data_IF_675563997737
#
_entry.id   IF_675563997737
#
_cell.length_a   1.000
_cell.length_b   1.000
_cell.length_c   1.000
_cell.angle_alpha   90.00
_cell.angle_beta   90.00
_cell.angle_gamma   90.00
#
_symmetry.space_group_name_H-M   'P 1'
#
loop_
_entity.id
_entity.type
_entity.pdbx_description
1 polymer ?
#
# COMPACT_ATOMS: atom_id res chain seq x y z
N UNK A 1 30.80 -23.67 -21.51
CA UNK A 1 29.97 -22.09 -21.92
C UNK A 1 28.33 -22.65 -22.29
N UNK A 2 27.88 -22.66 -21.20
CA UNK A 2 25.83 -23.33 -21.44
C UNK A 2 25.28 -21.51 -21.61
N UNK A 3 24.33 -21.82 -22.61
CA UNK A 3 24.01 -20.52 -23.40
C UNK A 3 22.51 -20.35 -22.05
N UNK A 4 22.36 -19.16 -21.90
CA UNK A 4 21.44 -18.38 -21.20
C UNK A 4 20.23 -18.32 -21.72
N UNK A 5 18.95 -19.01 -21.26
CA UNK A 5 17.48 -19.58 -21.93
C UNK A 5 17.26 -18.05 -22.24
N UNK A 6 16.60 -17.97 -23.44
CA UNK A 6 15.99 -16.74 -24.41
C UNK A 6 14.84 -16.17 -23.09
N UNK A 7 14.38 -14.77 -22.70
CA UNK A 7 13.86 -13.90 -22.26
C UNK A 7 12.75 -14.24 -23.06
N UNK A 8 12.37 -14.76 -24.31
CA UNK A 8 11.18 -14.80 -25.31
C UNK A 8 10.05 -15.32 -24.68
N UNK A 9 10.80 -16.67 -24.03
CA UNK A 9 9.73 -17.37 -23.70
C UNK A 9 8.15 -16.97 -22.85
N UNK A 10 8.53 -15.78 -22.37
CA UNK A 10 7.51 -15.39 -21.12
C UNK A 10 6.58 -14.94 -21.94
N UNK A 11 6.63 -14.17 -22.93
CA UNK A 11 5.76 -13.18 -23.70
C UNK A 11 4.85 -14.17 -24.36
N UNK A 12 5.27 -15.53 -25.09
CA UNK A 12 4.35 -16.18 -25.98
C UNK A 12 3.37 -17.32 -25.94
N UNK A 13 3.21 -17.40 -23.59
CA UNK A 13 2.34 -18.34 -23.13
C UNK A 13 1.23 -18.20 -23.00
N UNK A 14 0.38 -16.92 -23.81
CA UNK A 14 -0.33 -16.51 -23.89
C UNK A 14 -1.50 -16.86 -25.21
N UNK A 15 -1.31 -17.59 -25.88
CA UNK A 15 -1.82 -17.48 -27.38
C UNK A 15 -1.92 -18.99 -27.77
N UNK A 16 -3.00 -19.71 -28.08
CA UNK A 16 -3.28 -20.89 -28.49
C UNK A 16 -3.33 -22.60 -27.38
N UNK A 17 -4.33 -22.60 -27.44
CA UNK A 17 -4.38 -24.15 -27.48
C UNK A 17 -6.42 -23.99 -27.45
N UNK A 18 -6.96 -24.33 -28.60
CA UNK A 18 -8.02 -24.74 -28.50
C UNK A 18 -7.84 -25.46 -29.34
N UNK A 19 -8.71 -26.75 -29.63
CA UNK A 19 -8.97 -27.91 -30.01
C UNK A 19 -8.80 -29.36 -29.01
N UNK A 20 -9.64 -29.69 -27.93
CA UNK A 20 -10.26 -31.01 -28.37
C UNK A 20 -11.70 -31.36 -26.99
N UNK A 21 -12.43 -31.97 -27.56
CA UNK A 21 -13.94 -31.69 -26.78
C UNK A 21 -13.36 -32.77 -25.83
N UNK A 22 -14.09 -32.76 -24.24
CA UNK A 22 -15.48 -33.55 -23.85
C UNK A 22 -15.75 -32.73 -22.30
N UNK A 23 -17.16 -32.43 -22.39
CA UNK A 23 -17.93 -32.49 -21.02
C UNK A 23 -17.28 -32.42 -19.84
N UNK A 24 -18.21 -31.11 -19.14
CA UNK A 24 -18.29 -31.06 -17.72
C UNK A 24 -17.25 -30.69 -16.61
N UNK A 25 -17.04 -29.19 -16.19
CA UNK A 25 -16.95 -28.96 -14.71
C UNK A 25 -17.51 -27.01 -15.14
N UNK A 26 -18.18 -26.57 -14.61
CA UNK A 26 -17.93 -25.64 -14.68
C UNK A 26 -17.52 -24.37 -13.49
N UNK A 27 -16.06 -24.45 -13.81
CA UNK A 27 -15.39 -23.32 -12.44
C UNK A 27 -15.07 -22.13 -13.45
N UNK A 28 -16.12 -20.37 -12.71
CA UNK A 28 -15.56 -19.86 -13.60
C UNK A 28 -14.40 -18.60 -13.25
N UNK A 29 -13.14 -19.43 -14.17
CA UNK A 29 -12.41 -18.63 -14.11
C UNK A 29 -11.92 -17.32 -14.87
N UNK A 30 -11.71 -16.40 -13.76
CA UNK A 30 -11.89 -14.67 -13.88
C UNK A 30 -11.03 -14.66 -15.20
N UNK A 31 -11.19 -14.16 -16.20
CA UNK A 31 -10.18 -13.29 -16.77
C UNK A 31 -9.69 -12.43 -16.46
N UNK A 32 -8.21 -12.43 -15.47
CA UNK A 32 -7.72 -11.64 -14.77
C UNK A 32 -7.72 -10.42 -16.37
N UNK A 33 -7.80 -9.25 -16.05
CA UNK A 33 -7.11 -7.81 -16.74
C UNK A 33 -5.78 -7.75 -17.11
N UNK A 34 -5.01 -8.04 -18.29
CA UNK A 34 -4.03 -8.47 -18.51
C UNK A 34 -3.10 -6.81 -18.31
N UNK A 35 -3.75 -6.07 -17.99
CA UNK A 35 -3.19 -4.68 -17.37
C UNK A 35 -3.12 -4.52 -15.53
N UNK A 36 -3.59 -5.34 -14.68
CA UNK A 36 -3.27 -5.70 -13.78
C UNK A 36 -2.39 -6.97 -13.28
N UNK A 37 -1.42 -6.77 -12.69
CA UNK A 37 -0.35 -8.01 -12.46
C UNK A 37 -0.40 -8.07 -10.64
N UNK A 38 -0.35 -8.75 -10.10
CA UNK A 38 -0.05 -9.20 -8.74
C UNK A 38 1.19 -9.04 -8.36
N UNK A 39 1.79 -8.44 -7.31
CA UNK A 39 3.13 -8.22 -6.97
C UNK A 39 4.02 -8.88 -7.43
N UNK A 40 3.69 -10.38 -7.05
CA UNK A 40 4.04 -11.75 -7.44
C UNK A 40 5.02 -11.76 -8.81
N UNK A 41 3.95 -11.50 -9.65
CA UNK A 41 4.55 -11.27 -11.26
C UNK A 41 5.53 -10.19 -11.38
N UNK A 42 4.79 -8.94 -10.95
CA UNK A 42 6.04 -8.06 -11.36
C UNK A 42 7.36 -7.65 -10.45
N UNK A 43 7.30 -8.90 -9.61
CA UNK A 43 8.66 -8.58 -8.49
C UNK A 43 8.94 -10.18 -9.39
N UNK A 44 8.69 -10.20 -10.24
CA UNK A 44 9.19 -12.54 -11.27
C UNK A 44 10.03 -11.28 -12.20
N UNK A 45 9.07 -10.50 -13.13
CA UNK A 45 9.44 -9.69 -14.19
C UNK A 45 10.76 -8.69 -14.10
N UNK A 46 10.54 -8.20 -12.51
CA UNK A 46 11.97 -6.95 -12.79
C UNK A 46 13.11 -8.34 -12.11
N UNK A 47 12.68 -9.05 -11.30
CA UNK A 47 13.78 -9.71 -11.42
C UNK A 47 14.75 -10.42 -12.34
N UNK A 48 13.73 -11.00 -13.48
CA UNK A 48 14.33 -11.10 -14.68
C UNK A 48 15.18 -9.78 -15.21
N UNK A 49 14.79 -8.70 -15.11
CA UNK A 49 15.19 -7.79 -16.02
C UNK A 49 16.38 -7.18 -14.81
N UNK A 50 16.38 -7.27 -14.43
CA UNK A 50 17.68 -7.13 -13.57
C UNK A 50 19.22 -8.32 -13.62
N UNK A 51 18.65 -8.92 -14.71
CA UNK A 51 19.79 -9.94 -14.81
C UNK A 51 19.98 -9.22 -16.59
N UNK A 52 19.61 -8.46 -17.20
CA UNK A 52 20.01 -7.72 -18.56
C UNK A 52 21.12 -6.59 -17.85
N UNK A 53 21.63 -7.02 -19.48
CA UNK A 53 22.52 -5.36 -19.20
C UNK A 53 21.97 -3.91 -19.80
N UNK A 54 22.72 -3.24 -19.60
CA UNK A 54 22.42 -1.84 -20.06
C UNK A 54 21.61 -1.93 -21.43
N UNK A 55 22.60 -2.27 -22.83
CA UNK A 55 22.32 -2.79 -23.46
C UNK A 55 20.93 -2.90 -24.23
N UNK A 56 20.83 -4.52 -23.70
CA UNK A 56 19.47 -5.21 -23.84
C UNK A 56 18.38 -4.41 -23.55
N UNK A 57 18.52 -3.90 -22.31
CA UNK A 57 17.15 -3.49 -21.16
C UNK A 57 16.89 -2.07 -22.22
N UNK A 58 17.75 -1.63 -22.40
CA UNK A 58 17.77 -0.30 -23.51
C UNK A 58 16.40 -0.87 -24.98
N UNK A 59 16.93 -1.75 -25.59
CA UNK A 59 16.43 -2.47 -26.42
C UNK A 59 15.25 -3.26 -26.95
N UNK A 60 14.73 -3.69 -25.43
CA UNK A 60 13.21 -4.47 -25.33
C UNK A 60 12.45 -3.89 -25.77
N UNK A 61 11.74 -4.54 -26.86
CA UNK A 61 10.76 -4.24 -27.56
C UNK A 61 9.30 -3.83 -27.02
N UNK A 62 9.04 -2.51 -26.46
CA UNK A 62 7.70 -2.25 -25.52
C UNK A 62 6.51 -2.64 -26.13
N UNK A 63 6.39 -2.85 -27.18
CA UNK A 63 5.13 -3.11 -27.48
C UNK A 63 4.50 -4.37 -27.24
N UNK A 64 5.14 -5.34 -26.84
CA UNK A 64 5.02 -6.92 -26.48
C UNK A 64 4.64 -6.93 -25.01
N UNK A 65 4.58 -6.08 -24.47
CA UNK A 65 4.57 -5.37 -22.87
C UNK A 65 3.16 -5.12 -22.25
N UNK A 66 2.43 -6.22 -21.49
CA UNK A 66 1.59 -5.07 -21.03
C UNK A 66 1.98 -3.66 -19.93
N UNK A 67 0.48 -3.19 -19.91
CA UNK A 67 1.38 -1.42 -19.43
C UNK A 67 1.77 -1.76 -17.85
N UNK A 68 1.67 -2.49 -17.24
CA UNK A 68 1.83 -2.59 -15.76
C UNK A 68 4.35 -2.87 -15.79
N UNK A 69 4.35 -3.84 -17.06
CA UNK A 69 5.76 -4.11 -17.40
C UNK A 69 6.11 -3.07 -17.79
N UNK A 70 5.81 -2.45 -18.84
CA UNK A 70 6.11 -1.30 -19.31
C UNK A 70 6.50 0.25 -18.70
N UNK A 71 5.82 0.31 -17.68
CA UNK A 71 5.96 0.82 -16.44
C UNK A 71 6.66 0.49 -15.52
N UNK A 72 7.14 -0.93 -14.96
CA UNK A 72 8.48 -1.42 -14.80
C UNK A 72 9.64 -1.17 -15.24
N UNK A 73 9.92 -1.35 -16.33
CA UNK A 73 11.00 -0.96 -17.29
C UNK A 73 11.53 0.70 -18.08
N UNK A 74 10.14 1.30 -17.78
CA UNK A 74 10.98 2.67 -17.82
C UNK A 74 11.47 3.05 -16.22
N UNK A 75 10.43 2.52 -15.12
CA UNK A 75 11.19 3.06 -13.88
C UNK A 75 12.94 2.66 -13.98
N UNK A 76 12.91 1.06 -14.20
CA UNK A 76 14.69 1.16 -14.28
C UNK A 76 15.31 1.86 -14.87
N UNK A 77 15.06 2.05 -16.26
CA UNK A 77 15.87 2.98 -17.09
C UNK A 77 16.03 4.22 -16.48
N UNK A 78 15.09 4.43 -15.97
CA UNK A 78 15.25 6.17 -15.10
C UNK A 78 16.27 5.93 -13.59
N UNK A 79 15.99 4.81 -13.59
CA UNK A 79 16.72 4.42 -12.14
C UNK A 79 18.25 4.41 -12.39
N UNK A 80 18.40 3.68 -13.50
CA UNK A 80 20.05 3.48 -13.81
C UNK A 80 20.72 4.68 -14.47
N UNK A 81 19.62 5.14 -15.20
CA UNK A 81 20.32 6.87 -15.67
C UNK A 81 20.69 7.78 -14.74
N UNK A 82 19.73 7.77 -13.18
CA UNK A 82 20.00 8.60 -12.41
C UNK A 82 20.91 8.28 -11.68
N UNK A 83 21.10 7.11 -11.45
CA UNK A 83 22.09 6.61 -10.00
C UNK A 83 23.20 5.84 -10.96
N UNK A 84 23.27 5.71 -12.10
CA UNK A 84 24.53 5.27 -12.89
C UNK A 84 25.24 3.51 -12.48
N UNK A 85 24.72 3.23 -11.66
CA UNK A 85 24.35 1.38 -11.08
C UNK A 85 24.15 0.72 -11.30
N UNK A 86 23.85 -0.84 -11.55
CA UNK A 86 23.45 -1.54 -12.11
C UNK A 86 22.25 -2.14 -11.37
N UNK A 87 22.80 -2.36 -9.75
CA UNK A 87 21.69 -3.17 -9.09
C UNK A 87 21.24 -2.38 -8.02
N UNK A 88 19.52 -2.48 -7.95
CA UNK A 88 19.26 -1.36 -7.15
C UNK A 88 19.37 -1.72 -5.63
N UNK A 89 19.47 -0.37 -4.65
CA UNK A 89 19.15 -0.91 -3.68
C UNK A 89 17.47 -1.15 -3.20
N UNK A 90 17.42 -1.87 -1.76
CA UNK A 90 16.11 -2.74 -1.49
C UNK A 90 15.07 -1.73 -1.69
N UNK A 91 15.52 0.01 -1.53
CA UNK A 91 14.30 0.86 -1.55
C UNK A 91 13.80 1.35 -2.70
N UNK A 92 14.86 0.80 -3.84
CA UNK A 92 14.48 1.51 -5.16
C UNK A 92 13.76 0.25 -5.79
N UNK A 93 14.09 -0.83 -5.33
CA UNK A 93 13.20 -2.09 -5.93
C UNK A 93 11.89 -1.88 -5.49
N UNK A 94 11.62 -1.40 -4.18
CA UNK A 94 10.59 -0.99 -3.69
C UNK A 94 9.56 -0.52 -4.65
N UNK A 95 10.23 0.49 -4.86
CA UNK A 95 9.25 1.86 -5.44
C UNK A 95 8.99 1.12 -7.45
N UNK A 96 10.04 0.56 -7.69
CA UNK A 96 10.06 -0.01 -8.92
C UNK A 96 8.72 -0.74 -8.98
N UNK A 97 8.53 -1.66 -7.88
CA UNK A 97 7.10 -2.47 -7.87
C UNK A 97 6.20 -2.10 -7.42
N UNK A 98 6.30 -0.80 -6.73
CA UNK A 98 4.42 -0.21 -6.43
C UNK A 98 4.39 0.79 -8.03
N UNK A 99 5.32 1.19 -8.34
CA UNK A 99 5.54 1.67 -9.83
C UNK A 99 4.79 0.92 -10.87
N UNK A 100 5.18 -0.49 -10.64
CA UNK A 100 4.53 -1.27 -11.67
C UNK A 100 3.14 -1.87 -11.20
N UNK A 101 2.82 -1.69 -9.89
CA UNK A 101 0.83 -1.69 -9.76
C UNK A 101 0.56 -0.42 -10.24
N UNK A 102 1.07 0.60 -10.55
CA UNK A 102 0.09 1.80 -10.78
C UNK A 102 -0.18 2.30 -9.27
N UNK A 103 0.56 2.24 -8.24
CA UNK A 103 0.35 2.72 -7.18
C UNK A 103 1.33 4.27 -6.92
N UNK A 104 1.98 4.25 -7.62
CA UNK A 104 2.71 6.05 -8.30
C UNK A 104 2.79 5.93 -9.54
N UNK A 105 2.06 7.58 -9.80
CA UNK A 105 1.97 8.03 -11.08
C UNK A 105 3.49 8.80 -11.14
N UNK A 106 3.93 8.82 -12.53
CA UNK A 106 5.16 9.13 -12.59
C UNK A 106 5.56 10.93 -12.47
N UNK A 107 6.59 11.23 -11.94
CA UNK A 107 6.49 12.62 -11.74
C UNK A 107 7.02 13.69 -13.01
N UNK A 108 6.17 14.18 -13.19
CA UNK A 108 6.05 14.94 -14.61
C UNK A 108 7.61 16.20 -13.96
N UNK A 109 8.63 16.04 -15.10
CA UNK A 109 9.86 16.31 -15.17
C UNK A 109 9.80 17.34 -16.58
N UNK A 110 10.55 18.81 -16.09
CA UNK A 110 10.79 19.45 -16.58
C UNK A 110 10.32 20.58 -17.82
N UNK A 111 9.85 21.77 -17.32
CA UNK A 111 9.89 23.02 -18.41
C UNK A 111 10.67 23.94 -17.02
N UNK A 112 11.92 24.29 -17.79
CA UNK A 112 12.32 25.77 -16.64
C UNK A 112 11.97 27.02 -17.69
N UNK A 113 12.18 27.97 -16.80
CA UNK A 113 12.34 29.52 -16.60
C UNK A 113 11.33 30.86 -17.41
N UNK A 114 10.73 31.63 -17.14
CA UNK A 114 11.03 32.53 -17.56
C UNK A 114 10.60 33.46 -16.82
N UNK A 115 11.36 34.57 -15.77
CA UNK A 115 11.36 35.64 -14.85
C UNK A 115 10.07 36.87 -16.51
N UNK A 116 9.42 37.74 -14.89
CA UNK A 116 8.39 38.70 -16.10
C UNK A 116 7.51 39.33 -15.08
N UNK A 117 8.13 40.91 -14.66
CA UNK A 117 6.84 41.61 -13.71
C UNK A 117 5.15 41.82 -14.27
N UNK A 118 4.61 41.93 -13.32
CA UNK A 118 3.43 42.84 -13.48
C UNK A 118 2.15 43.21 -14.16
N UNK A 119 1.15 42.34 -13.71
CA UNK A 119 -0.29 43.32 -13.40
C UNK A 119 -1.26 43.04 -12.65
N UNK A 120 -1.47 43.24 -12.05
CA UNK A 120 -3.17 43.14 -11.45
C UNK A 120 -4.17 42.71 -12.13
N UNK A 121 -5.02 42.10 -11.90
CA UNK A 121 -6.63 42.11 -12.14
C UNK A 121 -7.29 41.12 -11.49
N UNK A 122 -8.34 42.19 -10.68
CA UNK A 122 -9.27 42.02 -9.75
C UNK A 122 -9.99 40.85 -10.31
N UNK A 123 -10.50 39.40 -9.43
CA UNK A 123 -11.76 39.29 -9.39
C UNK A 123 -12.46 38.29 -10.20
N UNK A 124 -12.50 36.92 -9.96
CA UNK A 124 -13.30 36.19 -10.64
C UNK A 124 -13.29 35.42 -9.49
N UNK A 125 -13.92 35.24 -8.59
CA UNK A 125 -13.97 34.06 -7.31
C UNK A 125 -14.98 32.87 -8.07
N UNK A 126 -13.71 31.92 -7.99
CA UNK A 126 -14.54 30.80 -8.75
C UNK A 126 -15.59 30.05 -7.14
N UNK A 127 -16.79 29.78 -7.35
CA UNK A 127 -17.62 29.15 -6.57
C UNK A 127 -16.31 28.08 -6.21
N UNK A 128 -16.32 27.70 -4.90
CA UNK A 128 -15.15 26.45 -4.57
C UNK A 128 -16.18 25.80 -4.54
N UNK A 129 -15.96 24.17 -5.34
CA UNK A 129 -16.94 23.74 -4.64
C UNK A 129 -16.01 22.75 -3.48
N UNK A 130 -17.49 22.95 -2.61
CA UNK A 130 -17.27 22.58 -1.25
C UNK A 130 -15.91 21.22 -1.26
N UNK A 131 -14.71 21.41 -0.33
CA UNK A 131 -13.67 20.27 -0.15
C UNK A 131 -14.33 18.99 0.25
N UNK A 132 -14.07 17.65 -0.87
CA UNK A 132 -14.30 16.24 -0.97
C UNK A 132 -13.99 15.87 0.59
N UNK A 133 -15.35 15.46 1.07
CA UNK A 133 -14.74 14.90 2.84
C UNK A 133 -13.59 13.72 2.63
N UNK A 134 -12.68 14.29 3.37
CA UNK A 134 -11.36 13.23 3.43
C UNK A 134 -12.07 11.85 3.97
N UNK A 135 -11.42 10.78 3.73
CA UNK A 135 -11.79 9.49 4.63
C UNK A 135 -11.49 9.31 6.29
N UNK A 136 -11.81 9.37 6.94
CA UNK A 136 -11.68 9.33 8.58
C UNK A 136 -11.21 7.74 8.51
N UNK A 137 -11.02 6.43 8.04
CA UNK A 137 -11.00 5.60 8.47
C UNK A 137 -9.92 4.63 6.70
N UNK A 138 -8.93 4.46 6.71
CA UNK A 138 -8.09 3.67 6.03
C UNK A 138 -8.07 2.05 6.08
N UNK A 139 -8.23 1.25 4.72
CA UNK A 139 -8.26 0.09 5.10
C UNK A 139 -7.14 -1.06 4.91
N UNK A 140 -6.50 -1.77 5.54
CA UNK A 140 -5.25 -2.16 5.49
C UNK A 140 -5.03 -3.83 4.36
N UNK A 141 -5.97 -3.55 3.91
CA UNK A 141 -6.00 -4.80 2.95
C UNK A 141 -4.92 -5.11 2.22
N UNK A 142 -4.01 -4.29 1.75
CA UNK A 142 -2.49 -3.97 0.82
C UNK A 142 -1.34 -4.79 2.36
N UNK A 143 -1.92 -5.11 3.27
CA UNK A 143 -0.88 -5.82 4.19
C UNK A 143 -0.81 -7.28 3.75
N UNK A 144 -2.01 -7.71 3.79
CA UNK A 144 -2.58 -9.29 3.31
C UNK A 144 -1.30 -9.84 2.99
N UNK A 145 -1.02 -10.10 1.80
CA UNK A 145 -0.07 -10.67 1.02
C UNK A 145 1.51 -11.03 2.17
N UNK A 146 1.67 -9.93 2.91
CA UNK A 146 2.95 -10.19 3.97
C UNK A 146 2.21 -10.69 5.00
N UNK A 147 0.97 -10.79 5.56
CA UNK A 147 0.73 -11.44 6.68
C UNK A 147 0.48 -12.70 6.51
N UNK A 148 -0.46 -13.07 5.30
CA UNK A 148 0.13 -14.96 4.85
C UNK A 148 1.64 -15.29 4.50
N UNK A 149 2.55 -14.48 4.48
CA UNK A 149 4.26 -14.40 4.76
C UNK A 149 4.60 -15.32 5.99
N UNK A 150 3.61 -14.76 6.55
CA UNK A 150 4.34 -14.75 8.08
C UNK A 150 3.87 -16.00 9.02
N UNK A 151 2.41 -15.95 8.82
CA UNK A 151 1.95 -16.62 9.79
C UNK A 151 1.67 -18.71 8.78
N UNK A 152 1.53 -19.60 10.18
CA UNK A 152 1.83 -20.64 9.22
C UNK A 152 0.63 -21.41 9.17
N UNK A 153 -0.67 -20.52 9.39
CA UNK A 153 -2.04 -21.01 9.10
C UNK A 153 -3.23 -20.31 8.04
N UNK A 154 -3.89 -20.77 7.49
CA UNK A 154 -4.68 -20.22 6.89
C UNK A 154 -5.38 -18.61 7.19
N UNK A 155 -5.35 -17.51 6.93
CA UNK A 155 -6.18 -16.69 7.17
C UNK A 155 -6.98 -16.07 6.04
N UNK A 156 -7.91 -15.20 6.06
CA UNK A 156 -8.74 -14.31 4.68
C UNK A 156 -8.46 -12.90 5.63
N UNK A 157 -8.35 -11.80 4.49
CA UNK A 157 -8.67 -10.63 4.68
C UNK A 157 -10.10 -10.62 4.17
N UNK A 158 -11.13 -9.69 5.21
CA UNK A 158 -12.29 -9.50 4.91
C UNK A 158 -12.91 -8.19 4.97
N UNK A 159 -12.47 -7.09 4.08
CA UNK A 159 -13.59 -5.73 4.32
C UNK A 159 -14.60 -5.77 4.86
N UNK A 160 -15.65 -6.38 4.84
CA UNK A 160 -17.01 -6.55 5.09
C UNK A 160 -16.89 -6.81 6.62
N UNK A 161 -16.23 -7.34 7.43
CA UNK A 161 -16.10 -7.41 9.07
C UNK A 161 -16.41 -5.62 9.83
N UNK A 162 -17.33 -5.41 10.13
CA UNK A 162 -17.62 -4.03 10.59
C UNK A 162 -17.66 -3.67 12.12
N UNK A 163 -17.21 -3.02 12.42
CA UNK A 163 -17.20 -2.03 13.59
C UNK A 163 -18.61 -2.79 14.37
N UNK A 164 -19.94 -2.45 14.01
CA UNK A 164 -20.48 -2.81 15.02
C UNK A 164 -20.91 -4.25 15.32
N UNK A 165 -20.26 -5.33 14.68
CA UNK A 165 -20.90 -6.80 15.05
C UNK A 165 -19.61 -7.11 16.43
N UNK A 166 -20.61 -7.62 17.28
CA UNK A 166 -20.39 -7.58 18.57
C UNK A 166 -19.81 -8.95 19.01
N UNK A 167 -19.53 -10.16 17.77
CA UNK A 167 -19.58 -11.15 17.66
C UNK A 167 -17.68 -11.39 17.75
N UNK A 168 -17.39 -10.71 16.75
CA UNK A 168 -15.86 -10.28 16.49
C UNK A 168 -15.30 -10.09 17.95
N UNK A 169 -14.07 -10.72 17.81
CA UNK A 169 -12.67 -10.44 18.66
C UNK A 169 -11.86 -9.20 17.71
N UNK A 170 -11.64 -7.66 18.83
CA UNK A 170 -11.38 -6.75 18.58
C UNK A 170 -10.16 -6.61 19.57
N UNK A 171 -8.95 -5.72 18.82
CA UNK A 171 -8.06 -4.85 18.82
C UNK A 171 -7.03 -4.15 18.82
N UNK A 172 -7.50 -2.90 19.93
CA UNK A 172 -7.04 -1.45 19.57
C UNK A 172 -5.19 -1.73 19.88
N UNK A 173 -4.57 -1.36 18.80
CA UNK A 173 -3.28 -1.26 18.77
C UNK A 173 -2.86 0.13 18.06
N UNK A 174 -1.60 0.75 18.20
CA UNK A 174 -0.60 1.47 17.39
C UNK A 174 -0.22 1.25 16.91
N UNK A 175 0.32 2.12 15.69
CA UNK A 175 1.87 1.78 14.68
C UNK A 175 2.31 2.95 14.81
N UNK A 176 3.66 3.06 14.44
CA UNK A 176 4.43 4.20 14.13
C UNK A 176 4.34 4.37 12.37
N UNK A 177 4.30 5.67 12.22
CA UNK A 177 4.13 6.62 11.24
C UNK A 177 4.07 7.81 10.80
N UNK A 178 3.76 8.28 9.79
CA UNK A 178 3.64 9.57 9.39
C UNK A 178 1.82 9.90 8.88
N UNK A 179 1.49 10.91 8.96
CA UNK A 179 0.05 11.41 8.39
C UNK A 179 0.46 12.35 7.10
N UNK A 180 0.10 12.41 6.03
CA UNK A 180 0.26 12.96 4.79
C UNK A 180 -1.60 14.32 4.30
N UNK A 181 -1.21 15.11 4.74
CA UNK A 181 -2.39 16.11 4.75
C UNK A 181 -2.33 16.75 2.91
N UNK A 182 -3.60 15.80 1.98
CA UNK A 182 -3.62 15.97 0.74
C UNK A 182 -4.24 17.62 0.68
N UNK A 183 -5.03 17.97 1.53
CA UNK A 183 -6.14 19.15 0.98
C UNK A 183 -4.52 20.14 0.52
N UNK A 184 -5.37 20.71 -0.89
CA UNK A 184 -4.37 21.51 -1.35
C UNK A 184 -4.46 23.06 -0.82
N UNK A 185 -5.02 23.26 0.45
CA UNK A 185 -4.51 24.47 0.92
C UNK A 185 -2.85 24.08 2.16
N UNK A 186 -2.85 22.93 2.46
CA UNK A 186 -1.21 22.58 2.94
C UNK A 186 -0.63 22.05 2.52
N UNK A 187 -0.29 22.17 1.11
CA UNK A 187 0.53 22.09 0.19
C UNK A 187 0.89 20.69 0.39
N UNK A 188 0.09 19.09 0.90
CA UNK A 188 1.31 17.85 1.01
C UNK A 188 2.06 17.59 2.42
N UNK A 189 1.36 18.97 3.30
CA UNK A 189 2.14 18.55 4.77
C UNK A 189 1.86 17.49 5.08
N UNK A 190 3.47 17.34 5.79
CA UNK A 190 3.53 15.80 6.73
C UNK A 190 3.66 16.18 7.78
N UNK A 191 3.27 15.28 8.99
CA UNK A 191 4.14 14.78 10.29
C UNK A 191 4.00 13.81 11.05
N UNK A 192 5.15 13.26 11.84
CA UNK A 192 5.22 12.29 12.56
C UNK A 192 4.14 12.48 13.17
N UNK A 193 3.34 11.08 13.55
CA UNK A 193 2.53 10.55 14.42
C UNK A 193 3.08 9.13 14.95
N UNK A 194 3.78 9.34 16.15
CA UNK A 194 4.56 8.68 16.95
C UNK A 194 3.48 7.47 17.24
N UNK A 195 2.27 7.43 17.01
CA UNK A 195 0.89 6.80 17.39
C UNK A 195 0.04 7.08 15.86
N UNK A 196 -0.27 5.81 14.96
CA UNK A 196 -1.28 5.66 14.24
C UNK A 196 -2.01 4.75 14.77
N UNK A 197 -3.86 5.06 15.14
CA UNK A 197 -4.20 4.40 15.76
C UNK A 197 -4.95 3.18 14.88
N UNK A 198 -4.85 1.99 15.10
CA UNK A 198 -5.02 0.95 14.11
C UNK A 198 -6.24 -0.13 15.16
N UNK A 199 -7.22 0.09 14.63
CA UNK A 199 -8.27 -1.46 15.14
C UNK A 199 -7.89 -2.61 14.49
N UNK A 200 -7.94 -3.58 14.87
CA UNK A 200 -8.06 -5.34 14.20
C UNK A 200 -9.56 -5.69 15.20
N UNK A 201 -9.68 -6.62 13.62
CA UNK A 201 -11.09 -7.35 13.68
C UNK A 201 -10.91 -8.67 13.31
N UNK A 202 -11.39 -9.83 13.92
CA UNK A 202 -11.26 -11.15 13.51
C UNK A 202 -12.64 -11.89 13.88
N UNK A 203 -13.00 -12.56 13.09
CA UNK A 203 -13.81 -13.66 13.35
C UNK A 203 -13.81 -15.05 12.93
N UNK A 204 -13.49 -15.79 14.20
CA UNK A 204 -12.55 -16.91 14.20
C UNK A 204 -13.41 -18.06 13.58
N UNK A 205 -14.89 -18.23 13.37
CA UNK A 205 -15.30 -19.26 12.53
C UNK A 205 -14.61 -18.97 11.04
N UNK A 206 -14.55 -18.07 10.25
CA UNK A 206 -14.04 -17.82 8.81
C UNK A 206 -12.85 -17.74 8.90
N UNK A 207 -11.88 -18.04 9.98
CA UNK A 207 -10.42 -17.03 9.89
C UNK A 207 -10.66 -16.04 9.28
N UNK A 208 -11.06 -14.98 9.34
CA UNK A 208 -11.28 -13.98 8.57
C UNK A 208 -10.88 -12.94 9.28
N UNK A 209 -10.26 -11.73 9.23
CA UNK A 209 -9.78 -10.19 9.60
C UNK A 209 -9.67 -9.15 8.65
N UNK A 210 -9.77 -8.02 9.49
CA UNK A 210 -9.72 -6.94 9.37
C UNK A 210 -8.69 -5.71 9.86
N UNK A 211 -8.11 -4.79 9.26
CA UNK A 211 -7.17 -4.09 10.09
C UNK A 211 -7.60 -2.50 9.10
N UNK A 212 -8.19 -1.64 10.23
CA UNK A 212 -8.75 -0.38 9.92
C UNK A 212 -7.37 0.64 10.39
N UNK A 213 -7.13 1.27 9.77
CA UNK A 213 -6.50 2.77 10.55
C UNK A 213 -6.97 4.15 10.23
N UNK A 214 -6.57 4.42 11.54
CA UNK A 214 -7.41 5.90 11.79
C UNK A 214 -7.04 6.95 11.15
N UNK A 215 -7.58 8.16 10.60
CA UNK A 215 -6.42 8.91 10.22
C UNK A 215 -6.66 10.14 11.20
N UNK A 216 -5.95 11.19 11.55
CA UNK A 216 -5.80 12.63 12.02
C UNK A 216 -6.36 13.81 11.36
N UNK A 217 -6.42 14.67 12.50
CA UNK A 217 -7.33 15.92 11.87
C UNK A 217 -5.97 16.74 11.52
N UNK A 218 -6.18 17.16 10.49
CA UNK A 218 -4.81 18.47 10.02
C UNK A 218 -5.73 19.92 10.73
N UNK A 219 -3.88 20.28 11.55
CA UNK A 219 -4.18 20.98 12.40
C UNK A 219 -4.26 22.96 11.55
N UNK A 220 -4.84 22.47 10.44
CA UNK A 220 -4.61 23.74 9.27
C UNK A 220 -6.24 23.83 8.84
N UNK A 221 -6.32 22.78 8.53
CA UNK A 221 -7.50 22.90 7.39
C UNK A 221 -8.55 21.50 8.18
N UNK A 222 -8.19 21.40 9.23
CA UNK A 222 -9.30 20.14 10.40
C UNK A 222 -9.86 18.88 8.99
N UNK A 223 -9.43 18.68 8.21
CA UNK A 223 -9.42 17.34 7.51
C UNK A 223 -8.53 16.29 7.48
N UNK A 224 -9.36 15.18 7.88
CA UNK A 224 -8.46 13.96 7.66
C UNK A 224 -7.22 14.31 7.16
N UNK A 225 -5.92 13.65 7.59
CA UNK A 225 -4.80 13.54 6.78
C UNK A 225 -4.67 12.22 6.37
N UNK A 226 -4.10 11.23 5.63
CA UNK A 226 -3.69 10.06 5.15
C UNK A 226 -2.99 9.33 6.00
N UNK A 227 -3.05 8.19 6.58
CA UNK A 227 -1.81 7.83 7.67
C UNK A 227 -1.16 6.86 6.78
N UNK A 228 0.22 7.08 6.80
CA UNK A 228 1.26 6.54 6.25
C UNK A 228 2.56 5.59 7.26
N UNK A 229 2.27 4.22 7.45
CA UNK A 229 2.29 3.29 8.50
C UNK A 229 3.73 2.50 7.89
N UNK A 230 4.37 2.14 8.52
CA UNK A 230 5.77 1.12 8.36
C UNK A 230 4.98 -0.12 8.32
N UNK A 231 5.00 -0.58 6.61
CA UNK A 231 4.79 -2.20 6.72
C UNK A 231 5.00 -3.03 7.77
N UNK A 232 6.38 -3.03 7.97
CA UNK A 232 7.27 -4.65 8.44
C UNK A 232 6.63 -4.05 9.97
N UNK A 233 6.26 -3.29 10.85
CA UNK A 233 6.04 -2.97 11.86
C UNK A 233 4.87 -3.21 12.71
N UNK A 234 4.08 -2.75 11.08
CA UNK A 234 2.11 -3.46 11.04
C UNK A 234 2.03 -4.48 11.13
N UNK A 235 2.51 -5.43 10.22
CA UNK A 235 2.25 -6.86 9.84
C UNK A 235 2.53 -7.91 10.72
N UNK A 236 3.97 -7.50 11.63
CA UNK A 236 4.74 -7.64 13.10
C UNK A 236 3.41 -7.45 13.90
N UNK A 237 2.78 -6.56 14.27
CA UNK A 237 1.64 -6.46 15.05
C UNK A 237 0.16 -6.84 14.36
N UNK A 238 -0.17 -7.34 13.26
CA UNK A 238 -1.42 -8.13 13.39
C UNK A 238 -0.96 -9.21 13.30
N UNK A 239 0.28 -10.32 12.61
CA UNK A 239 0.66 -11.34 12.49
C UNK A 239 0.76 -11.88 14.50
N UNK A 240 1.62 -10.83 14.97
CA UNK A 240 1.27 -11.51 16.90
C UNK A 240 0.02 -10.93 17.37
N UNK A 241 -1.10 -10.32 17.18
CA UNK A 241 -2.81 -10.43 16.94
C UNK A 241 -3.26 -11.91 16.86
N UNK A 242 -3.00 -11.97 15.55
CA UNK A 242 -3.94 -13.00 14.76
C UNK A 242 -3.16 -14.28 15.55
N UNK A 243 -1.92 -14.25 16.04
CA UNK A 243 -1.50 -15.88 16.84
C UNK A 243 -1.93 -15.77 17.88
N UNK A 244 -2.66 -14.47 19.04
CA UNK A 244 -3.43 -14.92 20.04
C UNK A 244 -4.40 -15.10 20.08
N UNK A 245 -5.14 -14.67 18.99
CA UNK A 245 -6.87 -15.35 18.50
C UNK A 245 -6.76 -16.39 18.31
N UNK A 246 -5.56 -17.08 17.43
CA UNK A 246 -5.98 -18.18 16.98
C UNK A 246 -4.99 -19.61 18.20
N UNK A 247 -4.12 -18.83 19.03
CA UNK A 247 -4.01 -19.90 20.32
C UNK A 247 -2.97 -20.75 19.87
N UNK A 248 -1.76 -19.79 18.85
CA UNK A 248 -0.43 -20.59 18.43
C UNK A 248 0.28 -19.47 19.07
N UNK A 249 -0.01 -18.65 20.14
CA UNK A 249 0.61 -17.78 21.11
C UNK A 249 0.11 -17.53 22.27
N UNK A 250 0.53 -17.53 23.42
CA UNK A 250 0.11 -17.66 24.87
C UNK A 250 0.14 -15.73 25.09
N UNK A 251 -1.24 -15.42 25.65
CA UNK A 251 -1.07 -14.11 26.14
C UNK A 251 0.08 -13.82 26.94
N UNK A 252 1.59 -13.28 27.19
CA UNK A 252 1.96 -12.62 27.72
C UNK A 252 1.30 -11.27 28.46
N UNK A 253 1.41 -11.45 30.08
CA UNK A 253 1.57 -10.33 30.95
C UNK A 253 1.83 -8.83 30.17
N UNK A 254 0.70 -8.35 29.98
CA UNK A 254 1.19 -6.70 29.90
C UNK A 254 2.25 -6.24 30.75
N UNK A 255 3.16 -5.88 30.54
CA UNK A 255 4.07 -5.14 31.62
C UNK A 255 3.78 -4.15 31.30
N UNK A 256 2.64 -3.73 32.23
CA UNK A 256 1.63 -2.63 32.72
C UNK A 256 2.64 -1.57 33.22
N UNK A 257 3.53 -0.77 32.04
CA UNK A 257 3.41 0.85 32.24
C UNK A 257 2.51 0.94 30.99
N UNK A 258 1.86 2.37 31.89
CA UNK A 258 0.90 2.81 31.26
C UNK A 258 1.18 2.97 29.85
N UNK A 259 0.59 2.90 29.18
CA UNK A 259 1.10 2.99 27.22
C UNK A 259 1.08 4.75 27.52
N UNK A 260 1.78 4.88 28.00
CA UNK A 260 2.31 6.53 27.40
C UNK A 260 3.07 6.57 26.03
N UNK A 261 2.12 7.50 25.09
CA UNK A 261 2.97 8.12 23.63
C UNK A 261 4.31 8.79 24.25
N UNK A 262 5.11 8.27 23.80
CA UNK A 262 6.35 9.39 24.02
C UNK A 262 6.69 10.16 22.88
N UNK A 263 5.02 10.46 22.14
CA UNK A 263 5.41 11.39 21.09
C UNK A 263 4.50 12.24 20.64
N UNK A 264 3.81 12.89 20.17
CA UNK A 264 2.48 13.56 19.63
C UNK A 264 1.50 12.74 19.40
N UNK A 265 0.65 11.55 20.11
CA UNK A 265 -0.13 11.64 19.95
C UNK A 265 -1.32 12.72 20.31
N UNK A 266 -1.72 13.44 19.13
CA UNK A 266 -3.40 14.10 19.79
C UNK A 266 -4.58 13.91 19.40
N UNK A 267 -4.80 13.81 20.71
CA UNK A 267 -6.09 13.02 21.63
C UNK A 267 -7.32 13.64 20.91
N UNK A 268 -6.91 15.09 20.64
CA UNK A 268 -8.14 16.02 20.17
C UNK A 268 -8.64 15.73 19.10
N UNK A 269 -7.60 15.31 17.52
CA UNK A 269 -7.61 15.13 16.29
C UNK A 269 -7.55 13.98 15.74
N UNK A 270 -7.53 12.67 17.18
CA UNK A 270 -7.31 11.69 16.27
C UNK A 270 -8.52 10.93 16.43
N UNK A 271 -9.15 10.50 14.97
CA UNK A 271 -10.58 9.65 14.43
C UNK A 271 -10.52 8.70 15.92
N UNK A 272 -9.38 7.71 15.65
CA UNK A 272 -9.47 6.38 16.77
C UNK A 272 -10.18 6.72 18.38
N UNK A 273 -8.98 8.23 18.74
CA UNK A 273 -9.92 8.66 20.46
C UNK A 273 -11.13 9.01 20.35
N UNK A 274 -11.72 9.67 18.69
CA UNK A 274 -13.25 10.32 18.80
C UNK A 274 -14.60 8.65 18.95
N UNK A 275 -13.64 7.72 18.55
CA UNK A 275 -14.55 6.63 18.18
C UNK A 275 -13.98 5.58 19.30
N UNK A 276 -13.30 5.50 20.65
CA UNK A 276 -12.79 5.00 21.42
C UNK A 276 -11.60 3.46 20.88
N UNK A 277 -11.81 3.42 19.33
CA UNK A 277 -10.44 2.57 19.15
C UNK A 277 -8.93 3.09 18.73
N UNK A 278 -8.65 3.89 20.00
CA UNK A 278 -7.38 4.13 19.98
C UNK A 278 -6.78 3.65 21.34
N UNK A 279 -5.75 2.62 21.42
CA UNK A 279 -5.11 2.04 22.76
C UNK A 279 -4.80 3.33 23.60
N UNK A 280 -4.62 4.90 23.46
CA UNK A 280 -4.60 6.21 24.03
C UNK A 280 -6.22 7.07 24.51
N UNK A 281 -6.95 6.17 23.55
CA UNK A 281 -8.40 6.90 24.45
C UNK A 281 -8.70 6.80 25.94
N UNK A 282 -9.07 7.84 26.30
CA UNK A 282 -8.91 8.10 27.93
C UNK A 282 -10.21 6.93 28.36
N UNK A 283 -10.20 6.17 29.03
CA UNK A 283 -11.18 4.90 28.93
C UNK A 283 -11.50 5.73 30.71
N UNK A 284 -12.96 6.73 30.18
CA UNK A 284 -13.68 6.76 31.82
C UNK A 284 -14.34 5.69 32.18
#
# INVERSE_FOLDING_TARGET
MSKISDPTVFATGYGNLETNTDASASTSRSRMNPNQASRRIIGSFYSALLQLGKYDLNHLPMQDYPTWARRVVHAERKRRKDKGVEMPTRSERRNILDFGEGIISQPNGDQQGSVGDDQQQLTKQKKGKAPKPTPEEFDGEYLHTYVIDEVTYDVVYDKTLSRTDGTLTKRNSNVWGHFVCKTEDCGERKWDSSVIATNLRFCRPRKAYKVTLHAQKCNQCEQYAEPIVEVTTLVKRVVYVLDLWMGFRAKEPRKDKEIKSDGPHDTERCHGCEVNECPYAERE
#
